data_IF_590582495788
#
_entry.id   IF_590582495788
#
_cell.length_a   1.000
_cell.length_b   1.000
_cell.length_c   1.000
_cell.angle_alpha   90.00
_cell.angle_beta   90.00
_cell.angle_gamma   90.00
#
_symmetry.space_group_name_H-M   'P 1'
#
loop_
_entity.id
_entity.type
_entity.pdbx_description
1 polymer ?
#
# COMPACT_ATOMS: atom_id res chain seq x y z
N UNK A 1 -46.12 4.78 -1.11
CA UNK A 1 -45.56 3.03 -1.48
C UNK A 1 -43.93 2.41 -1.08
N UNK A 2 -44.50 1.89 0.07
CA UNK A 2 -43.41 1.42 1.27
C UNK A 2 -42.64 0.09 0.04
N UNK A 3 -41.51 0.46 0.08
CA UNK A 3 -40.43 -0.64 -1.01
C UNK A 3 -40.41 -1.43 -0.16
N UNK A 4 -40.17 -3.03 -0.42
CA UNK A 4 -39.86 -4.25 0.32
C UNK A 4 -38.70 -4.28 0.94
N UNK A 5 -38.03 -4.83 1.90
CA UNK A 5 -36.10 -4.68 2.29
C UNK A 5 -35.75 -5.49 1.54
N UNK A 6 -36.17 -6.22 0.89
CA UNK A 6 -35.45 -7.81 -0.27
C UNK A 6 -35.17 -6.79 -1.53
N UNK A 7 -36.22 -5.95 -1.94
CA UNK A 7 -36.10 -5.36 -3.04
C UNK A 7 -34.73 -4.26 -3.51
N UNK A 8 -35.05 -3.60 -1.93
CA UNK A 8 -33.66 -2.43 -1.66
C UNK A 8 -32.57 -3.17 -1.56
N UNK A 9 -31.93 -4.61 -0.91
CA UNK A 9 -31.14 -5.30 -0.84
C UNK A 9 -30.94 -5.88 -2.32
N UNK A 10 -31.48 -6.41 -2.93
CA UNK A 10 -31.16 -6.48 -4.13
C UNK A 10 -31.11 -5.37 -5.36
N UNK A 11 -31.18 -4.16 -5.01
CA UNK A 11 -30.85 -2.66 -5.92
C UNK A 11 -29.48 -2.72 -5.27
N UNK A 12 -29.04 -2.24 -3.83
CA UNK A 12 -27.79 -1.99 -3.63
C UNK A 12 -26.93 -3.47 -3.72
N UNK A 13 -27.20 -4.24 -4.19
CA UNK A 13 -26.26 -5.78 -4.40
C UNK A 13 -25.90 -5.30 -5.47
N UNK A 14 -26.88 -5.05 -6.95
CA UNK A 14 -26.67 -4.96 -8.48
C UNK A 14 -25.83 -3.08 -8.12
N UNK A 15 -26.01 -2.24 -7.64
CA UNK A 15 -24.77 -1.14 -7.21
C UNK A 15 -23.70 -1.83 -6.96
N UNK A 16 -23.09 -2.46 -5.88
CA UNK A 16 -22.04 -2.50 -5.80
C UNK A 16 -21.39 -3.54 -6.76
N UNK A 17 -21.91 -4.66 -7.63
CA UNK A 17 -21.47 -5.02 -7.83
C UNK A 17 -20.47 -4.25 -9.49
N UNK A 18 -21.73 -3.49 -9.88
CA UNK A 18 -21.27 -2.55 -10.75
C UNK A 18 -20.05 -1.71 -10.73
N UNK A 19 -19.95 -1.62 -9.52
CA UNK A 19 -18.64 -1.18 -8.88
C UNK A 19 -17.27 -1.58 -9.32
N UNK A 20 -17.55 -3.17 -8.71
CA UNK A 20 -16.61 -3.82 -8.77
C UNK A 20 -16.06 -4.33 -10.20
N UNK A 21 -17.18 -4.30 -10.93
CA UNK A 21 -16.75 -4.64 -12.59
C UNK A 21 -15.95 -3.58 -13.05
N UNK A 22 -16.42 -2.25 -12.46
CA UNK A 22 -15.46 -0.80 -12.88
C UNK A 22 -14.13 -1.16 -12.84
N UNK A 23 -14.23 -1.48 -11.30
CA UNK A 23 -12.46 -1.11 -11.12
C UNK A 23 -11.96 -2.69 -11.75
N UNK A 24 -12.70 -3.68 -11.81
CA UNK A 24 -11.90 -4.93 -12.34
C UNK A 24 -11.64 -4.35 -13.65
N UNK A 25 -12.29 -3.61 -14.53
CA UNK A 25 -11.91 -3.24 -16.34
C UNK A 25 -10.89 -2.48 -15.69
N UNK A 26 -10.46 -1.27 -14.91
CA UNK A 26 -9.94 -0.32 -14.57
C UNK A 26 -7.98 -0.88 -14.62
N UNK A 27 -8.55 -2.47 -13.74
CA UNK A 27 -6.80 -2.96 -13.55
C UNK A 27 -6.23 -3.49 -14.63
N UNK A 28 -7.22 -4.42 -15.14
CA UNK A 28 -6.98 -5.23 -16.64
C UNK A 28 -6.30 -3.95 -17.18
N UNK A 29 -6.74 -2.60 -17.61
CA UNK A 29 -6.47 -1.14 -18.33
C UNK A 29 -5.26 -1.05 -18.07
N UNK A 30 -4.71 -0.75 -16.81
CA UNK A 30 -3.54 -0.52 -16.39
C UNK A 30 -2.58 -1.68 -15.93
N UNK A 31 -2.99 -3.18 -16.07
CA UNK A 31 -2.13 -3.79 -16.42
C UNK A 31 -0.85 -4.10 -17.12
N UNK A 32 -0.73 -3.54 -18.28
CA UNK A 32 0.25 -3.34 -18.99
C UNK A 32 1.11 -2.34 -18.75
N UNK A 33 0.38 -1.55 -18.40
CA UNK A 33 1.56 -0.19 -17.50
C UNK A 33 2.32 -0.73 -16.15
N UNK A 34 1.45 -1.58 -15.47
CA UNK A 34 2.33 -2.26 -14.35
C UNK A 34 3.61 -2.92 -14.92
N UNK A 35 3.33 -3.62 -15.79
CA UNK A 35 4.11 -5.05 -16.62
C UNK A 35 5.22 -4.22 -16.95
N UNK A 36 5.54 -3.53 -17.02
CA UNK A 36 6.40 -2.60 -18.20
C UNK A 36 7.13 -2.09 -17.11
N UNK A 37 6.42 -1.24 -16.11
CA UNK A 37 7.11 -0.39 -14.90
C UNK A 37 8.25 -1.61 -14.48
N UNK A 38 7.75 -2.60 -13.71
CA UNK A 38 7.67 -3.83 -13.40
C UNK A 38 9.37 -4.31 -14.44
N UNK A 39 8.89 -4.33 -15.48
CA UNK A 39 10.23 -5.08 -16.39
C UNK A 39 11.01 -3.67 -16.27
N UNK A 40 11.00 -2.49 -16.62
CA UNK A 40 12.02 -1.58 -16.45
C UNK A 40 12.98 -1.54 -14.87
N UNK A 41 12.04 -1.88 -13.70
CA UNK A 41 12.81 -1.70 -12.28
C UNK A 41 13.50 -3.04 -12.63
N UNK A 42 12.63 -4.03 -12.46
CA UNK A 42 13.93 -5.44 -12.93
C UNK A 42 14.94 -5.06 -13.79
N UNK A 43 15.10 -4.78 -14.56
CA UNK A 43 16.34 -4.59 -15.79
C UNK A 43 17.13 -3.15 -14.96
N UNK A 44 16.69 -2.44 -14.40
CA UNK A 44 17.63 -1.69 -13.64
C UNK A 44 18.79 -2.00 -12.52
N UNK A 45 18.49 -3.61 -12.39
CA UNK A 45 19.32 -4.14 -11.46
C UNK A 45 19.22 -3.58 -10.03
N UNK A 46 18.74 -2.71 -9.84
CA UNK A 46 18.97 -1.87 -8.48
C UNK A 46 18.38 -2.87 -7.15
N UNK A 47 17.12 -3.49 -7.62
CA UNK A 47 16.77 -4.38 -6.87
C UNK A 47 17.32 -5.23 -5.58
N UNK A 48 17.30 -5.32 -4.67
CA UNK A 48 18.13 -6.59 -3.80
C UNK A 48 17.62 -7.71 -3.98
N UNK A 49 17.77 -8.80 -4.10
CA UNK A 49 17.32 -10.15 -4.32
C UNK A 49 16.20 -10.84 -3.61
N UNK A 50 16.06 -10.08 -2.01
CA UNK A 50 15.23 -10.27 -1.31
C UNK A 50 13.93 -9.59 -1.70
N UNK A 51 14.08 -8.64 -2.43
CA UNK A 51 13.01 -7.48 -2.18
C UNK A 51 12.07 -7.70 -3.89
N UNK A 52 10.81 -7.78 -3.39
CA UNK A 52 9.79 -7.76 -4.64
C UNK A 52 9.09 -6.59 -4.42
N UNK A 53 8.33 -6.47 -5.38
CA UNK A 53 7.44 -5.38 -6.42
C UNK A 53 6.19 -5.25 -5.39
N UNK A 54 6.24 -5.60 -4.37
CA UNK A 54 5.04 -5.79 -3.13
C UNK A 54 5.72 -5.23 -1.63
N UNK A 55 7.03 -5.92 -1.65
CA UNK A 55 7.47 -5.36 -0.32
C UNK A 55 8.15 -4.00 -0.66
N UNK A 56 8.45 -3.42 -1.61
CA UNK A 56 9.34 -2.19 -1.23
C UNK A 56 8.31 -0.87 -1.69
N UNK A 57 6.54 -1.05 -1.70
CA UNK A 57 5.70 -0.73 -1.05
C UNK A 57 5.19 -0.41 0.35
N UNK A 58 5.94 -1.28 0.86
CA UNK A 58 5.52 -1.41 2.01
C UNK A 58 6.40 -0.36 3.17
N UNK A 59 5.13 0.15 3.63
CA UNK A 59 5.48 0.98 5.00
C UNK A 59 7.13 1.40 5.66
N UNK A 60 7.14 0.00 6.25
CA UNK A 60 8.84 -0.83 6.78
C UNK A 60 10.02 -0.04 5.68
N UNK A 61 9.78 -0.75 4.59
CA UNK A 61 10.68 -0.69 3.37
C UNK A 61 11.12 1.00 3.39
N UNK A 62 10.11 1.04 3.18
CA UNK A 62 9.98 2.79 2.83
C UNK A 62 10.93 2.93 4.35
N UNK A 63 10.78 3.29 5.10
CA UNK A 63 11.78 3.96 6.33
C UNK A 63 13.20 3.46 6.62
N UNK A 64 13.20 2.07 5.80
CA UNK A 64 14.63 1.29 5.93
C UNK A 64 15.21 1.75 4.92
N UNK A 65 14.73 2.37 3.35
CA UNK A 65 15.25 3.16 2.65
C UNK A 65 16.00 4.48 2.76
N UNK A 66 15.55 5.53 3.62
CA UNK A 66 15.39 6.50 3.71
C UNK A 66 16.75 6.16 5.20
N UNK A 67 16.15 5.52 6.12
CA UNK A 67 17.78 5.26 7.29
C UNK A 67 19.22 5.06 6.42
N UNK A 68 18.98 4.02 5.13
CA UNK A 68 20.44 3.70 4.54
C UNK A 68 20.58 5.12 3.45
N UNK A 69 19.67 5.80 2.87
CA UNK A 69 20.14 7.51 2.55
C UNK A 69 20.61 8.30 3.38
N UNK A 70 20.31 8.44 4.79
CA UNK A 70 20.80 9.24 5.81
C UNK A 70 22.43 8.83 6.56
N UNK A 71 21.90 7.03 6.07
CA UNK A 71 23.75 6.77 6.27
C UNK A 71 24.77 7.21 5.69
N UNK A 72 24.27 6.86 4.19
CA UNK A 72 25.52 6.92 3.00
C UNK A 72 25.75 8.69 3.03
N UNK A 73 24.69 9.71 3.65
CA UNK A 73 24.55 10.88 3.21
C UNK A 73 25.76 11.59 4.41
N UNK A 74 25.48 10.95 6.11
CA UNK A 74 26.30 10.85 7.02
C UNK A 74 27.86 10.17 6.63
N UNK A 75 27.84 9.38 6.20
CA UNK A 75 29.37 8.74 5.25
C UNK A 75 30.01 9.70 4.43
N UNK A 76 29.01 10.26 3.79
CA UNK A 76 29.62 11.57 2.52
C UNK A 76 30.05 12.59 3.21
N UNK A 77 29.39 13.31 4.49
CA UNK A 77 29.91 14.59 5.23
C UNK A 77 31.07 14.09 6.17
N UNK A 78 31.39 12.71 6.49
CA UNK A 78 32.87 12.36 7.48
C UNK A 78 33.56 12.26 6.77
N UNK A 79 33.21 11.63 4.98
CA UNK A 79 34.61 11.92 4.58
C UNK A 79 34.98 13.16 3.74
N UNK A 80 33.79 14.30 3.68
CA UNK A 80 34.24 15.51 3.55
C UNK A 80 35.01 16.51 4.46
N UNK A 81 34.74 15.58 5.67
CA UNK A 81 35.57 16.26 6.61
C UNK A 81 37.02 16.04 6.63
N UNK A 82 36.79 14.85 6.59
CA UNK A 82 38.33 13.77 7.11
C UNK A 82 38.87 14.88 5.71
N UNK A 83 38.50 14.48 4.38
CA UNK A 83 39.17 15.36 3.26
C UNK A 83 39.53 16.97 3.14
N UNK A 84 38.81 17.62 3.93
CA UNK A 84 38.83 18.84 4.22
C UNK A 84 40.07 19.03 5.40
N UNK A 85 40.19 18.39 6.33
CA UNK A 85 41.04 18.37 7.57
C UNK A 85 42.91 18.01 6.39
N UNK A 86 42.60 16.53 5.68
CA UNK A 86 43.88 16.15 5.13
C UNK A 86 44.30 17.65 4.09
N UNK A 87 43.66 18.50 3.65
CA UNK A 87 44.09 19.68 2.58
C UNK A 87 44.07 20.90 3.24
N UNK A 88 43.57 21.13 5.02
CA UNK A 88 44.42 22.24 5.34
C UNK A 88 45.28 22.38 5.56
N UNK A 89 46.45 21.57 5.45
CA UNK A 89 47.63 21.88 5.79
C UNK A 89 48.27 22.39 4.11
N UNK A 90 48.18 21.40 3.16
CA UNK A 90 48.53 22.48 1.89
C UNK A 90 47.49 23.90 1.41
N UNK A 91 46.35 24.16 1.92
CA UNK A 91 45.86 25.71 1.94
C UNK A 91 46.60 26.84 2.99
N UNK A 92 47.14 26.31 3.91
CA UNK A 92 48.01 27.21 4.92
C UNK A 92 49.37 27.57 4.51
N UNK A 93 49.77 26.81 3.85
CA UNK A 93 51.17 26.87 2.84
C UNK A 93 50.84 27.74 1.48
N UNK A 94 49.79 28.08 1.04
CA UNK A 94 49.78 29.27 0.68
C UNK A 94 50.17 29.39 -0.92
N UNK A 95 49.48 29.04 -1.80
CA UNK A 95 50.66 29.41 -3.52
C UNK A 95 51.80 29.10 -3.95
N UNK A 96 52.72 28.49 -3.38
CA UNK A 96 54.07 28.29 -3.75
C UNK A 96 53.76 26.94 -4.07
N UNK A 97 53.12 26.96 -5.59
CA UNK A 97 53.32 25.81 -6.96
C UNK A 97 54.56 24.76 -6.65
N UNK A 98 54.95 24.29 -5.92
CA UNK A 98 56.12 23.24 -5.57
C UNK A 98 55.71 22.51 -4.12
N UNK A 99 54.58 21.42 -4.16
CA UNK A 99 54.65 21.15 -2.93
C UNK A 99 55.54 20.15 -2.21
N UNK A 100 56.50 20.92 -1.79
CA UNK A 100 57.81 20.57 -1.27
C UNK A 100 57.77 20.68 0.24
N UNK A 101 56.65 21.49 0.69
CA UNK A 101 56.24 21.43 2.32
C UNK A 101 55.53 20.69 2.88
N UNK A 102 54.71 19.78 1.94
CA UNK A 102 54.04 18.99 3.25
C UNK A 102 55.36 17.60 3.63
N UNK A 103 54.69 17.60 4.87
CA UNK A 103 55.50 16.18 5.05
C UNK A 103 55.03 15.10 5.17
N UNK A 104 55.76 13.55 4.55
CA UNK A 104 55.63 12.81 3.99
C UNK A 104 54.32 12.13 5.12
N UNK A 105 53.66 12.64 6.28
CA UNK A 105 52.48 12.20 6.60
C UNK A 105 51.18 13.25 6.12
N UNK A 106 51.40 14.02 6.03
CA UNK A 106 50.39 15.41 5.63
C UNK A 106 49.85 14.52 3.82
N UNK A 107 51.27 14.13 3.22
CA UNK A 107 50.64 13.26 1.96
C UNK A 107 50.30 12.27 1.66
N UNK A 108 50.15 11.54 2.92
CA UNK A 108 49.80 10.35 2.79
C UNK A 108 48.24 10.26 3.38
N UNK A 109 47.82 11.34 4.33
CA UNK A 109 46.67 11.86 4.65
C UNK A 109 46.13 11.95 3.45
N UNK A 110 46.73 13.04 2.78
CA UNK A 110 45.89 13.37 1.97
C UNK A 110 45.20 12.26 0.36
N UNK A 111 46.44 11.84 0.08
CA UNK A 111 46.54 10.38 -0.94
C UNK A 111 45.11 9.31 -0.54
N UNK A 112 44.93 9.36 0.70
CA UNK A 112 44.37 7.94 1.49
C UNK A 112 42.43 9.07 1.58
N UNK A 113 42.33 10.32 1.89
CA UNK A 113 41.12 11.01 1.85
C UNK A 113 40.44 10.94 0.52
N UNK A 114 41.31 11.38 -0.23
CA UNK A 114 40.56 11.60 -1.86
C UNK A 114 39.90 10.53 -2.10
N UNK A 115 40.55 9.01 -2.39
CA UNK A 115 39.59 8.14 -3.02
C UNK A 115 38.65 7.72 -2.05
N UNK A 116 38.60 8.22 -0.70
CA UNK A 116 37.56 7.87 0.43
C UNK A 116 36.63 8.80 0.29
N UNK A 117 36.75 9.98 -0.06
CA UNK A 117 35.47 10.64 -0.39
C UNK A 117 34.94 10.03 -1.71
N UNK A 118 35.65 10.16 -2.79
CA UNK A 118 35.33 9.96 -4.16
C UNK A 118 34.55 8.04 -3.96
N UNK A 119 34.98 7.26 -3.07
CA UNK A 119 34.00 6.30 -2.95
C UNK A 119 32.92 6.47 -2.06
N UNK A 120 32.85 7.70 -1.03
CA UNK A 120 31.66 7.80 -0.19
C UNK A 120 30.09 8.18 -1.17
N UNK A 121 30.55 9.00 -1.94
CA UNK A 121 30.42 9.68 -2.94
C UNK A 121 30.11 9.15 -4.12
N UNK A 122 30.45 8.28 -4.52
CA UNK A 122 29.75 7.03 -5.61
C UNK A 122 28.83 6.08 -4.70
N UNK A 123 28.80 5.79 -3.31
CA UNK A 123 27.84 4.77 -2.64
C UNK A 123 26.79 5.89 -2.33
N UNK A 124 26.85 6.78 -1.84
CA UNK A 124 25.40 7.92 -2.02
C UNK A 124 24.52 7.94 -3.12
N UNK A 125 25.48 8.27 -4.05
CA UNK A 125 24.54 8.60 -5.62
C UNK A 125 24.17 7.72 -5.77
N UNK A 126 24.63 6.09 -5.62
CA UNK A 126 24.08 4.75 -6.18
C UNK A 126 22.94 4.69 -4.85
N UNK A 127 22.86 4.69 -3.66
CA UNK A 127 21.83 4.56 -2.82
C UNK A 127 20.73 5.81 -3.12
N UNK A 128 20.91 7.40 -3.81
CA UNK A 128 20.14 7.98 -4.13
C UNK A 128 19.28 7.96 -5.36
N UNK A 129 20.39 6.93 -6.71
CA UNK A 129 19.75 6.77 -7.80
C UNK A 129 18.79 5.35 -7.25
N UNK A 130 19.05 4.42 -7.05
CA UNK A 130 18.10 3.20 -6.71
C UNK A 130 17.05 3.71 -5.85
N UNK A 131 16.62 4.99 -5.13
CA UNK A 131 15.95 5.11 -4.49
C UNK A 131 14.56 5.97 -4.82
N UNK A 132 15.32 6.74 -6.32
CA UNK A 132 14.34 7.29 -6.99
C UNK A 132 13.74 6.99 -8.11
N UNK A 133 14.53 5.43 -8.65
CA UNK A 133 14.22 4.39 -9.45
C UNK A 133 12.93 3.72 -8.62
N UNK A 134 13.20 3.03 -7.19
CA UNK A 134 11.99 2.58 -6.19
C UNK A 134 10.71 4.06 -6.55
N UNK A 135 10.75 4.95 -6.39
CA UNK A 135 10.36 5.92 -6.09
C UNK A 135 9.05 6.07 -7.31
N UNK A 136 9.81 5.85 -8.37
CA UNK A 136 9.81 6.28 -9.92
C UNK A 136 8.44 4.66 -10.55
N UNK A 137 8.76 3.80 -9.59
CA UNK A 137 8.31 2.47 -9.94
C UNK A 137 6.88 2.79 -8.80
N UNK A 138 6.78 3.27 -7.87
CA UNK A 138 5.77 3.31 -6.93
C UNK A 138 4.90 3.90 -7.49
N UNK A 139 5.59 5.39 -7.70
CA UNK A 139 4.43 6.55 -8.34
C UNK A 139 3.67 5.74 -9.76
N UNK A 140 4.33 5.10 -10.61
CA UNK A 140 3.98 4.84 -12.04
C UNK A 140 3.38 3.79 -11.54
N UNK A 141 2.90 2.94 -10.73
CA UNK A 141 2.37 1.93 -10.76
C UNK A 141 1.23 1.78 -9.25
N UNK A 142 0.89 3.15 -8.98
CA UNK A 142 -0.14 3.45 -7.83
C UNK A 142 -1.19 3.27 -7.85
N UNK A 143 -1.81 3.82 -8.95
CA UNK A 143 -3.36 4.23 -9.49
C UNK A 143 -3.65 2.09 -9.76
N UNK A 144 -2.58 1.30 -10.13
CA UNK A 144 -3.05 -0.24 -10.17
C UNK A 144 -3.14 -0.44 -9.36
N UNK A 145 -2.48 -0.23 -7.87
CA UNK A 145 -2.25 -1.22 -6.58
C UNK A 145 -3.78 -0.53 -5.82
N UNK A 146 -4.22 0.68 -6.04
CA UNK A 146 -5.43 1.34 -5.55
C UNK A 146 -6.22 0.57 -5.94
N UNK A 147 -6.91 0.90 -7.25
CA UNK A 147 -7.77 -0.03 -8.07
C UNK A 147 -7.72 -1.13 -7.91
N UNK A 148 -6.50 -2.01 -7.33
CA UNK A 148 -6.56 -3.58 -7.70
C UNK A 148 -6.90 -3.95 -5.72
N UNK A 149 -6.64 -3.12 -5.09
CA UNK A 149 -6.97 -3.18 -3.49
C UNK A 149 -8.88 -2.90 -3.55
N UNK A 150 -9.03 -1.82 -3.85
CA UNK A 150 -10.65 -2.02 -4.64
C UNK A 150 -11.01 -2.81 -4.62
N UNK A 151 -10.93 -3.18 -6.07
CA UNK A 151 -11.04 -4.87 -6.42
C UNK A 151 -11.23 -5.86 -5.13
N UNK A 152 -10.17 -6.27 -4.74
CA UNK A 152 -10.34 -7.09 -3.53
C UNK A 152 -10.80 -6.98 -2.48
N UNK A 153 -11.22 -5.54 -1.93
CA UNK A 153 -12.42 -5.42 -0.99
C UNK A 153 -13.94 -5.71 -1.37
N UNK A 154 -14.12 -5.15 -2.62
CA UNK A 154 -15.14 -5.45 -2.98
C UNK A 154 -15.32 -6.89 -3.63
N UNK A 155 -14.52 -7.63 -3.10
CA UNK A 155 -14.83 -9.37 -3.17
C UNK A 155 -15.66 -9.79 -1.85
N UNK A 156 -14.68 -8.99 -1.07
CA UNK A 156 -15.22 -9.44 0.31
C UNK A 156 -16.28 -8.86 0.77
N UNK A 157 -16.49 -7.38 0.16
CA UNK A 157 -17.84 -6.71 -0.13
C UNK A 157 -19.33 -7.42 -0.10
N UNK A 158 -18.94 -8.03 -1.36
CA UNK A 158 -19.97 -8.43 -2.59
C UNK A 158 -20.51 -10.05 -2.03
N UNK A 159 -19.70 -11.00 -1.13
CA UNK A 159 -19.79 -11.97 -0.25
C UNK A 159 -20.54 -11.68 0.81
N UNK A 160 -20.38 -10.60 1.29
CA UNK A 160 -20.91 -9.86 2.80
C UNK A 160 -22.66 -9.77 2.42
N UNK A 161 -22.54 -8.99 1.12
CA UNK A 161 -24.13 -8.56 1.21
C UNK A 161 -24.46 -10.16 0.61
N UNK A 162 -23.94 -10.95 -0.15
CA UNK A 162 -24.81 -12.48 -0.29
C UNK A 162 -25.23 -12.63 0.69
N UNK A 163 -24.41 -13.35 1.84
CA UNK A 163 -25.03 -13.55 2.88
C UNK A 163 -26.07 -13.08 3.94
N UNK A 164 -25.85 -11.59 3.85
CA UNK A 164 -27.21 -11.12 4.55
C UNK A 164 -28.32 -11.10 3.72
N UNK A 165 -28.26 -10.86 2.27
CA UNK A 165 -29.76 -11.24 1.26
C UNK A 165 -29.78 -12.35 2.33
N UNK A 166 -29.20 -13.89 1.87
CA UNK A 166 -29.63 -15.16 2.57
C UNK A 166 -30.32 -14.86 3.58
N UNK A 167 -29.88 -14.45 5.21
CA UNK A 167 -30.54 -14.09 6.20
C UNK A 167 -32.12 -13.50 6.26
N UNK A 168 -31.87 -12.48 5.41
CA UNK A 168 -33.00 -11.78 4.98
C UNK A 168 -34.53 -12.68 4.35
N UNK A 169 -33.76 -13.33 3.29
CA UNK A 169 -34.65 -13.75 2.41
C UNK A 169 -35.35 -15.27 3.81
N UNK A 170 -34.51 -15.38 4.60
CA UNK A 170 -34.96 -16.72 5.50
C UNK A 170 -35.74 -15.94 6.11
N UNK A 171 -36.17 -14.69 6.75
CA UNK A 171 -36.56 -14.33 8.02
C UNK A 171 -37.74 -14.21 7.30
N UNK A 172 -37.84 -13.29 5.89
CA UNK A 172 -39.46 -12.94 5.30
C UNK A 172 -40.49 -14.22 5.07
N UNK A 173 -39.41 -15.50 4.58
CA UNK A 173 -39.86 -16.66 4.78
C UNK A 173 -40.48 -17.32 5.67
N UNK A 174 -39.88 -16.90 6.71
CA UNK A 174 -40.74 -17.36 8.51
C UNK A 174 -42.15 -16.80 8.46
N UNK A 175 -42.23 -15.04 8.21
CA UNK A 175 -43.18 -14.59 8.66
C UNK A 175 -43.73 -14.52 7.49
N UNK A 176 -44.31 -15.46 6.43
CA UNK A 176 -45.11 -15.51 5.37
C UNK A 176 -45.72 -17.14 5.95
N UNK A 177 -45.12 -18.17 6.26
CA UNK A 177 -45.00 -19.18 6.82
C UNK A 177 -46.16 -19.12 8.11
N UNK A 178 -45.86 -18.17 8.79
CA UNK A 178 -46.90 -17.88 10.13
C UNK A 178 -48.27 -17.51 9.55
N UNK A 179 -48.28 -16.77 9.17
CA UNK A 179 -49.30 -16.07 8.55
C UNK A 179 -50.55 -16.68 7.95
N UNK A 180 -50.27 -17.60 7.32
CA UNK A 180 -51.11 -18.91 6.53
C UNK A 180 -51.77 -20.03 7.22
N UNK A 181 -52.72 -20.04 8.23
CA UNK A 181 -53.57 -20.99 8.06
C UNK A 181 -53.57 -22.09 7.40
N UNK A 182 -54.18 -23.27 7.53
CA UNK A 182 -54.23 -24.56 6.12
C UNK A 182 -55.65 -24.03 5.46
N UNK A 183 -55.09 -22.89 4.28
CA UNK A 183 -56.10 -23.53 3.78
C UNK A 183 -55.18 -23.63 1.73
N UNK A 184 -55.31 -24.54 0.98
CA UNK A 184 -54.53 -24.53 -0.01
C UNK A 184 -54.99 -23.39 -1.29
N UNK A 185 -53.37 -23.22 -1.31
CA UNK A 185 -54.05 -23.01 -3.32
C UNK A 185 -52.50 -23.28 -3.74
N UNK A 186 -51.71 -24.20 -4.30
CA UNK A 186 -50.77 -24.16 -5.57
C UNK A 186 -51.25 -23.28 -6.51
N UNK A 187 -50.58 -22.19 -6.93
CA UNK A 187 -50.34 -22.11 -7.98
C UNK A 187 -49.33 -20.83 -8.10
N UNK A 188 -47.95 -20.94 -9.09
CA UNK A 188 -47.34 -20.28 -9.83
C UNK A 188 -46.58 -19.10 -8.95
N UNK A 189 -45.71 -19.45 -8.28
CA UNK A 189 -44.34 -18.43 -7.83
C UNK A 189 -43.08 -19.05 -8.34
N UNK A 190 -42.50 -19.44 -10.20
CA UNK A 190 -41.20 -20.33 -10.10
C UNK A 190 -40.48 -19.74 -10.51
N UNK A 191 -40.85 -18.30 -11.58
CA UNK A 191 -39.98 -17.89 -13.19
C UNK A 191 -39.28 -16.45 -12.08
N UNK A 192 -39.81 -15.97 -10.71
CA UNK A 192 -38.62 -14.86 -10.71
C UNK A 192 -37.49 -15.04 -9.76
N UNK A 193 -37.68 -15.99 -9.05
CA UNK A 193 -36.32 -16.39 -8.24
C UNK A 193 -34.72 -16.76 -9.38
N UNK A 194 -35.43 -17.59 -9.84
CA UNK A 194 -34.53 -18.44 -11.27
C UNK A 194 -33.45 -17.11 -11.69
N UNK A 195 -34.09 -16.13 -12.10
CA UNK A 195 -33.77 -14.74 -13.51
C UNK A 195 -32.95 -13.97 -12.19
N UNK A 196 -33.22 -13.64 -10.70
CA UNK A 196 -32.50 -13.23 -9.86
C UNK A 196 -31.07 -13.83 -9.86
N UNK A 197 -31.33 -15.41 -9.06
CA UNK A 197 -29.73 -16.26 -9.48
C UNK A 197 -28.86 -16.16 -10.28
N UNK A 198 -29.50 -15.88 -11.40
CA UNK A 198 -29.10 -16.12 -13.15
C UNK A 198 -28.27 -14.48 -13.22
N UNK A 199 -28.80 -13.39 -13.28
CA UNK A 199 -28.44 -12.24 -12.87
C UNK A 199 -27.23 -12.03 -11.79
N UNK A 200 -27.38 -12.99 -10.74
CA UNK A 200 -26.03 -12.83 -9.64
C UNK A 200 -25.29 -13.72 -10.16
N UNK A 201 -25.28 -14.84 -10.54
CA UNK A 201 -24.29 -15.75 -10.93
C UNK A 201 -23.62 -15.25 -11.99
N UNK A 202 -24.18 -14.47 -12.97
CA UNK A 202 -23.91 -13.37 -14.19
C UNK A 202 -22.68 -12.48 -13.60
N UNK A 203 -22.82 -11.96 -12.35
CA UNK A 203 -22.03 -11.06 -12.03
C UNK A 203 -20.68 -11.38 -11.39
N UNK A 204 -20.88 -12.86 -10.90
CA UNK A 204 -19.81 -13.64 -9.92
C UNK A 204 -19.10 -14.69 -11.14
N UNK A 205 -19.50 -14.73 -13.08
CA UNK A 205 -19.13 -15.74 -14.26
C UNK A 205 -18.38 -14.56 -15.24
N UNK A 206 -18.53 -13.08 -14.83
CA UNK A 206 -18.22 -12.50 -15.87
C UNK A 206 -16.51 -12.61 -15.33
N UNK A 207 -15.94 -13.56 -16.47
CA UNK A 207 -15.10 -14.02 -16.36
C UNK A 207 -13.70 -13.80 -15.09
N UNK A 208 -13.86 -14.52 -13.87
CA UNK A 208 -12.59 -14.59 -13.45
C UNK A 208 -11.09 -15.04 -14.06
N UNK A 209 -9.96 -13.66 -14.44
CA UNK A 209 -9.34 -13.13 -14.46
C UNK A 209 -8.30 -14.92 -14.73
N UNK A 210 -8.15 -15.69 -15.55
CA UNK A 210 -7.19 -16.47 -15.40
C UNK A 210 -6.00 -16.74 -14.28
N UNK A 211 -6.11 -17.65 -13.17
CA UNK A 211 -5.28 -17.87 -12.05
C UNK A 211 -4.08 -17.60 -12.69
N UNK A 212 -3.28 -15.90 -12.13
CA UNK A 212 -2.00 -16.29 -11.96
C UNK A 212 -1.43 -17.46 -11.24
N UNK A 213 -0.46 -18.16 -11.61
CA UNK A 213 0.21 -19.42 -10.41
C UNK A 213 0.36 -19.52 -9.01
N UNK A 214 -0.45 -20.18 -8.45
CA UNK A 214 0.07 -20.69 -7.36
C UNK A 214 1.07 -21.19 -6.72
N UNK A 215 1.92 -19.94 -6.71
CA UNK A 215 3.25 -20.43 -5.97
C UNK A 215 3.00 -20.87 -4.33
N UNK A 216 3.20 -21.61 -4.31
CA UNK A 216 3.21 -22.12 -2.33
C UNK A 216 4.19 -21.84 -1.40
N UNK A 217 3.44 -21.07 -0.76
CA UNK A 217 4.26 -20.53 0.29
C UNK A 217 4.39 -21.58 1.50
N UNK A 218 5.59 -21.93 1.35
CA UNK A 218 6.07 -23.11 3.16
C UNK A 218 5.73 -21.92 3.85
N UNK A 219 5.13 -21.92 5.19
CA UNK A 219 4.87 -21.30 6.73
C UNK A 219 6.29 -22.00 7.32
N UNK A 220 7.01 -21.08 8.09
CA UNK A 220 7.81 -21.43 8.76
C UNK A 220 8.78 -19.81 9.38
N UNK A 221 8.56 -19.57 10.19
CA UNK A 221 8.11 -20.07 11.67
C UNK A 221 8.25 -18.89 12.60
N UNK A 222 6.93 -18.81 13.60
CA UNK A 222 6.99 -18.28 15.27
C UNK A 222 8.16 -17.36 15.62
N UNK A 223 7.56 -16.03 16.03
CA UNK A 223 8.40 -15.36 16.87
C UNK A 223 7.45 -14.80 18.12
N UNK A 224 7.33 -15.39 19.21
CA UNK A 224 6.26 -15.19 20.69
C UNK A 224 6.78 -13.53 20.61
N UNK A 225 6.27 -12.62 20.62
CA UNK A 225 6.22 -11.17 21.44
C UNK A 225 5.01 -11.20 22.54
N UNK A 226 5.99 -11.39 23.77
CA UNK A 226 5.08 -10.88 24.53
C UNK A 226 4.68 -9.37 25.52
N UNK A 227 3.49 -8.99 24.85
CA UNK A 227 2.99 -7.91 25.30
C UNK A 227 2.11 -8.14 26.95
N UNK A 228 2.88 -6.96 28.03
CA UNK A 228 2.15 -7.06 28.89
C UNK A 228 1.30 -6.02 29.07
N UNK A 229 0.33 -6.40 29.85
CA UNK A 229 -0.74 -5.75 29.99
C UNK A 229 -1.07 -4.11 30.65
N UNK A 230 -1.47 -3.32 30.36
CA UNK A 230 -1.56 -2.40 31.37
C UNK A 230 -3.19 -1.63 30.67
N UNK A 231 -3.84 -1.93 31.86
CA UNK A 231 -5.44 -1.64 31.92
C UNK A 231 -5.39 0.12 32.27
N UNK A 232 -6.66 0.48 31.69
CA UNK A 232 -7.57 1.72 32.61
C UNK A 232 -7.02 2.66 31.50
N UNK A 233 -8.09 3.91 30.82
CA UNK A 233 -9.43 4.20 31.21
C UNK A 233 -10.49 4.36 30.88
N UNK A 234 -11.64 4.12 30.73
CA UNK A 234 -12.90 5.50 31.06
C UNK A 234 -13.09 6.39 30.16
N UNK A 235 -13.41 6.53 29.50
CA UNK A 235 -14.95 6.98 28.54
C UNK A 235 -15.83 6.87 28.83
N UNK A 236 -16.70 7.63 29.32
CA UNK A 236 -18.02 7.92 29.88
C UNK A 236 -18.15 9.66 29.81
N UNK A 237 -19.04 10.16 29.05
CA UNK A 237 -20.10 11.21 29.00
C UNK A 237 -19.16 13.00 29.72
N UNK A 238 -19.82 13.80 28.73
CA UNK A 238 -20.60 14.94 28.93
C UNK A 238 -20.51 15.87 27.36
N UNK A 239 -21.78 15.97 27.03
CA UNK A 239 -22.06 17.08 26.52
C UNK A 239 -22.51 18.28 27.28
N UNK A 240 -21.93 19.23 27.32
CA UNK A 240 -22.56 20.72 27.81
C UNK A 240 -21.32 21.85 27.82
N UNK A 241 -21.42 22.79 26.86
CA UNK A 241 -20.13 23.86 26.84
C UNK A 241 -20.42 24.85 25.66
N UNK A 242 -22.00 25.58 26.36
CA UNK A 242 -22.46 27.13 25.75
C UNK A 242 -21.56 27.91 25.68
N UNK A 243 -21.38 28.64 24.15
CA UNK A 243 -21.19 29.34 24.05
C UNK A 243 -21.73 30.66 24.15
N UNK A 244 -21.52 32.06 25.07
CA UNK A 244 -21.50 33.52 24.77
C UNK A 244 -20.84 34.13 23.68
N UNK A 245 -21.60 34.95 23.19
CA UNK A 245 -21.19 35.86 22.72
C UNK A 245 -20.14 36.62 23.07
N UNK A 246 -19.04 37.09 22.29
CA UNK A 246 -18.26 38.66 22.45
C UNK A 246 -18.55 39.39 21.43
N UNK A 247 -19.32 40.34 21.33
CA UNK A 247 -19.33 41.55 20.38
C UNK A 247 -18.20 42.45 20.23
N UNK A 248 -18.21 43.03 18.87
CA UNK A 248 -17.17 44.26 19.00
C UNK A 248 -15.90 44.83 19.70
N UNK A 249 -14.58 44.99 19.02
CA UNK A 249 -13.82 45.69 19.39
C UNK A 249 -13.42 46.39 17.83
N UNK A 250 -13.42 47.51 17.25
CA UNK A 250 -12.87 48.71 16.47
C UNK A 250 -12.49 48.11 15.22
#
# INVERSE_FOLDING_TARGET
>A
MQQDPLTTWIEYYGYECSQYNRYARIVDRLQPTFDDASKKLMNSKMLRPTETQESIRDTITKFERQAEKNEAWESLEAAKAAAREALAPAEKNGNNMQGLHLTPGEREQMLTATPRLDEAKAAYESVVERNEAISAFIEATRDYYDTKQKVEWYEFLLQWILDELHEIEAEMSKHTATNTGPKALRRSMRKSAHDASEAIAECLTVKRPKKLGARAYKAGGSHKNKRQARKGSRWSRRLAGLSPECEDCV
#
